data_IF_869928036453
#
_entry.id   IF_869928036453
#
_cell.length_a   1.000
_cell.length_b   1.000
_cell.length_c   1.000
_cell.angle_alpha   90.00
_cell.angle_beta   90.00
_cell.angle_gamma   90.00
#
_symmetry.space_group_name_H-M   'P 1'
#
loop_
_entity.id
_entity.type
_entity.pdbx_description
1 polymer ?
#
# COMPACT_ATOMS: atom_id res chain seq x y z
N UNK A 1 8.40 -15.65 -26.98
CA UNK A 1 9.13 -17.25 -27.67
C UNK A 1 7.71 -17.75 -26.61
N UNK A 2 6.79 -18.14 -27.32
CA UNK A 2 5.04 -18.84 -26.89
C UNK A 2 5.82 -20.01 -26.46
N UNK A 3 5.55 -20.14 -25.14
CA UNK A 3 5.18 -21.08 -23.68
C UNK A 3 4.76 -22.57 -24.86
N UNK A 4 4.92 -23.53 -24.70
CA UNK A 4 4.75 -24.67 -25.38
C UNK A 4 3.41 -25.95 -24.02
N UNK A 5 2.69 -26.44 -24.84
CA UNK A 5 1.26 -26.72 -23.81
C UNK A 5 2.23 -27.55 -23.11
N UNK A 6 3.32 -28.51 -23.11
CA UNK A 6 4.11 -29.27 -22.21
C UNK A 6 4.36 -28.62 -21.18
N UNK A 7 5.60 -27.61 -21.47
CA UNK A 7 5.79 -26.84 -20.23
C UNK A 7 4.46 -25.95 -19.82
N UNK A 8 3.36 -25.51 -20.08
CA UNK A 8 2.60 -25.33 -19.08
C UNK A 8 1.56 -26.52 -17.91
N UNK A 9 2.11 -27.75 -18.60
CA UNK A 9 1.33 -28.60 -17.80
C UNK A 9 2.34 -29.43 -16.71
N UNK A 10 3.66 -29.07 -17.26
CA UNK A 10 4.90 -29.31 -16.18
C UNK A 10 4.73 -28.34 -15.06
N UNK A 11 4.65 -26.99 -15.25
CA UNK A 11 4.26 -25.92 -14.41
C UNK A 11 3.10 -26.12 -13.96
N UNK A 12 2.03 -26.54 -14.09
CA UNK A 12 0.45 -26.70 -13.34
C UNK A 12 1.18 -27.32 -12.30
N UNK A 13 1.56 -28.97 -12.92
CA UNK A 13 1.75 -30.19 -11.88
C UNK A 13 2.77 -29.51 -10.82
N UNK A 14 3.62 -29.08 -10.93
CA UNK A 14 4.85 -28.38 -9.81
C UNK A 14 4.31 -27.47 -9.15
N UNK A 15 3.26 -26.85 -9.00
CA UNK A 15 2.74 -25.72 -8.41
C UNK A 15 1.41 -26.38 -7.41
N UNK A 16 0.49 -27.37 -7.93
CA UNK A 16 -0.36 -28.59 -7.70
C UNK A 16 0.90 -29.28 -6.38
N UNK A 17 2.01 -29.95 -7.15
CA UNK A 17 2.62 -30.73 -6.15
C UNK A 17 3.24 -29.89 -4.52
N UNK A 18 3.88 -28.66 -4.89
CA UNK A 18 4.24 -27.71 -3.99
C UNK A 18 2.71 -26.79 -3.06
N UNK A 19 1.72 -26.77 -4.02
CA UNK A 19 0.53 -26.79 -2.60
C UNK A 19 0.02 -28.30 -1.86
N UNK A 20 0.24 -29.42 -2.16
CA UNK A 20 0.08 -30.40 -1.59
C UNK A 20 0.89 -30.32 -0.59
N UNK A 21 2.28 -30.32 -0.98
CA UNK A 21 3.71 -30.11 0.16
C UNK A 21 3.56 -29.64 0.85
N UNK A 22 3.00 -28.22 1.00
CA UNK A 22 3.39 -27.19 1.72
C UNK A 22 1.56 -27.11 2.25
N UNK A 23 0.89 -27.97 2.50
CA UNK A 23 -0.66 -28.27 2.78
C UNK A 23 -0.28 -29.31 3.98
N UNK A 24 0.39 -30.18 4.15
CA UNK A 24 0.59 -30.84 5.27
C UNK A 24 0.69 -30.14 6.40
N UNK A 25 1.20 -28.87 6.37
CA UNK A 25 1.16 -27.66 7.59
C UNK A 25 -0.13 -27.63 8.12
N UNK A 26 -1.11 -27.85 7.00
CA UNK A 26 -2.64 -27.40 7.55
C UNK A 26 -3.28 -25.64 7.01
N UNK A 27 -1.92 -25.60 6.14
CA UNK A 27 -2.51 -23.87 5.84
C UNK A 27 -3.41 -23.62 4.14
N UNK A 28 -4.33 -23.57 4.10
CA UNK A 28 -4.91 -23.22 2.69
C UNK A 28 -4.56 -22.17 1.96
N UNK A 29 -3.38 -22.76 0.90
CA UNK A 29 -2.28 -22.17 0.26
C UNK A 29 -2.96 -21.95 -1.18
N UNK A 30 -2.84 -20.43 -2.16
CA UNK A 30 -3.82 -19.76 -3.21
C UNK A 30 -2.91 -19.31 -3.48
N UNK A 31 -2.98 -19.76 -5.16
CA UNK A 31 -1.80 -18.88 -6.19
C UNK A 31 -2.40 -17.22 -6.33
N UNK A 32 -1.72 -16.58 -6.29
CA UNK A 32 -2.00 -15.03 -6.50
C UNK A 32 -2.03 -15.00 -7.89
N UNK A 33 -3.48 -14.66 -8.75
CA UNK A 33 -4.17 -14.09 -9.81
C UNK A 33 -4.19 -12.81 -10.07
N UNK A 34 -3.34 -12.65 -11.17
CA UNK A 34 -3.23 -10.75 -11.87
C UNK A 34 -4.26 -10.52 -12.33
N UNK A 35 -4.49 -9.56 -13.30
CA UNK A 35 -5.68 -9.00 -13.76
C UNK A 35 -4.93 -9.57 -14.97
N UNK A 36 -5.88 -10.02 -16.05
CA UNK A 36 -5.53 -10.12 -17.45
C UNK A 36 -5.36 -8.66 -18.42
N UNK A 37 -3.82 -8.83 -18.79
CA UNK A 37 -3.70 -7.56 -19.81
C UNK A 37 -1.61 -6.89 -19.32
N UNK A 38 -2.02 -5.86 -19.95
CA UNK A 38 -0.05 -5.25 -19.52
C UNK A 38 -0.39 -4.67 -17.80
N UNK A 39 -1.19 -4.27 -17.03
CA UNK A 39 -0.75 -4.03 -15.64
C UNK A 39 -1.18 -5.39 -14.89
N UNK A 40 -0.77 -5.32 -13.63
CA UNK A 40 -0.36 -6.56 -12.62
C UNK A 40 -1.39 -5.78 -11.78
N UNK A 41 -1.73 -4.86 -11.28
CA UNK A 41 -2.63 -4.29 -10.24
C UNK A 41 -3.54 -3.21 -10.70
N UNK A 42 -4.98 -3.21 -10.49
CA UNK A 42 -6.31 -2.43 -11.20
C UNK A 42 -6.66 -1.58 -10.23
N UNK A 43 -6.35 -1.53 -8.66
CA UNK A 43 -6.95 -0.33 -8.37
C UNK A 43 -5.45 0.80 -8.06
N UNK A 44 -6.03 1.90 -7.65
CA UNK A 44 -5.17 3.21 -6.95
C UNK A 44 -3.89 2.74 -6.53
N UNK A 45 -3.64 1.77 -5.05
CA UNK A 45 -3.30 1.70 -4.21
C UNK A 45 -2.14 0.72 -4.82
N UNK A 46 -2.71 -0.50 -6.07
CA UNK A 46 -2.00 -1.76 -6.22
C UNK A 46 -1.38 -1.17 -7.47
N UNK A 47 -1.64 -0.39 -8.44
CA UNK A 47 -1.15 0.80 -8.68
C UNK A 47 0.36 1.17 -8.83
N UNK A 48 -0.23 2.21 -7.81
CA UNK A 48 0.67 3.38 -7.30
C UNK A 48 1.81 2.37 -6.66
N UNK A 49 1.70 1.40 -5.99
CA UNK A 49 2.62 0.34 -5.87
C UNK A 49 3.88 -0.04 -6.67
N UNK A 50 2.92 -0.70 -7.67
CA UNK A 50 4.14 -1.49 -8.52
C UNK A 50 4.67 -0.38 -9.51
N UNK A 51 3.80 0.98 -9.80
CA UNK A 51 5.02 1.96 -10.79
C UNK A 51 5.48 2.52 -9.73
N UNK A 52 5.60 2.56 -8.54
CA UNK A 52 7.09 3.03 -7.64
C UNK A 52 8.23 2.13 -7.60
N UNK A 53 7.64 0.86 -7.44
CA UNK A 53 8.71 -0.04 -7.54
C UNK A 53 9.12 -0.05 -8.71
N UNK A 54 8.52 0.22 -9.75
CA UNK A 54 9.09 0.25 -11.38
C UNK A 54 10.24 1.33 -11.68
N UNK A 55 10.07 2.62 -10.72
CA UNK A 55 11.02 3.83 -10.77
C UNK A 55 12.24 3.07 -10.40
N UNK A 56 12.10 2.26 -9.82
CA UNK A 56 13.93 2.02 -9.11
C UNK A 56 14.96 1.11 -10.28
N UNK A 57 15.47 2.01 -10.61
CA UNK A 57 16.40 1.24 -11.90
C UNK A 57 17.59 -0.04 -11.44
N UNK A 58 17.64 0.11 -9.70
CA UNK A 58 18.56 -1.14 -9.79
C UNK A 58 17.89 -2.46 -10.25
N UNK A 59 15.88 -2.08 -9.65
CA UNK A 59 14.98 -3.58 -9.93
C UNK A 59 14.60 -3.30 -11.60
N UNK A 60 14.81 -2.13 -12.44
CA UNK A 60 13.88 -2.33 -13.84
C UNK A 60 14.77 -3.75 -14.56
N UNK A 61 15.98 -3.78 -14.22
CA UNK A 61 16.44 -5.30 -15.26
C UNK A 61 15.92 -6.61 -14.64
N UNK A 62 15.48 -6.62 -13.43
CA UNK A 62 15.17 -7.86 -12.68
C UNK A 62 13.63 -8.30 -12.44
N UNK A 63 12.88 -6.89 -12.50
CA UNK A 63 11.47 -6.84 -12.57
C UNK A 63 10.66 -7.47 -13.94
N UNK A 64 11.24 -7.51 -14.37
CA UNK A 64 10.53 -7.93 -15.59
C UNK A 64 10.52 -10.04 -15.52
N UNK A 65 11.52 -10.37 -15.04
CA UNK A 65 10.95 -11.67 -14.85
C UNK A 65 10.20 -12.15 -13.32
N UNK A 66 10.16 -11.16 -12.82
CA UNK A 66 9.35 -11.49 -10.98
C UNK A 66 7.96 -10.97 -11.86
N UNK A 67 7.60 -10.63 -12.88
CA UNK A 67 5.97 -10.16 -13.52
C UNK A 67 5.89 -11.68 -14.05
N UNK A 68 6.53 -12.31 -14.74
CA UNK A 68 6.39 -13.37 -15.73
C UNK A 68 6.07 -14.31 -14.52
N UNK A 69 7.00 -14.55 -13.24
CA UNK A 69 6.38 -15.93 -12.40
C UNK A 69 5.09 -15.24 -11.91
N UNK A 70 4.50 -14.01 -11.68
CA UNK A 70 3.54 -13.63 -11.09
C UNK A 70 2.00 -14.10 -12.55
N UNK A 71 2.24 -13.86 -13.75
CA UNK A 71 1.69 -14.01 -14.70
C UNK A 71 1.24 -15.60 -14.53
N UNK A 72 2.13 -16.08 -14.38
CA UNK A 72 2.38 -17.45 -14.53
C UNK A 72 1.62 -18.31 -12.97
N UNK A 73 0.95 -17.74 -12.51
CA UNK A 73 0.69 -17.77 -11.04
C UNK A 73 1.46 -18.44 -9.99
N UNK A 74 2.98 -18.39 -10.09
CA UNK A 74 4.13 -19.19 -9.50
C UNK A 74 4.41 -18.50 -8.45
N UNK A 75 3.49 -17.29 -7.47
CA UNK A 75 3.67 -17.35 -6.08
C UNK A 75 2.58 -17.67 -5.30
N UNK A 76 2.73 -17.83 -4.63
CA UNK A 76 2.03 -18.87 -3.45
C UNK A 76 2.19 -18.06 -1.90
N UNK A 77 0.31 -17.86 -1.49
CA UNK A 77 -0.22 -17.39 -0.54
C UNK A 77 0.78 -16.19 0.36
N UNK A 78 0.45 -14.91 -0.71
CA UNK A 78 1.22 -14.09 -0.25
C UNK A 78 0.64 -13.25 0.58
N UNK A 79 1.18 -13.54 1.98
CA UNK A 79 0.94 -11.94 3.36
C UNK A 79 1.76 -11.32 3.53
N UNK A 80 0.82 -10.16 4.08
CA UNK A 80 1.50 -8.98 4.50
C UNK A 80 0.53 -8.54 5.76
N UNK A 81 2.13 -8.30 6.90
CA UNK A 81 1.82 -7.94 7.82
C UNK A 81 2.50 -7.21 8.07
N UNK A 82 2.60 -6.34 9.88
CA UNK A 82 3.15 -5.10 10.29
C UNK A 82 5.17 -5.31 9.50
N UNK A 83 5.35 -4.71 8.69
CA UNK A 83 6.95 -4.46 8.68
C UNK A 83 7.44 -5.74 7.45
N UNK A 84 6.94 -6.54 6.88
CA UNK A 84 7.11 -7.83 6.20
C UNK A 84 6.00 -8.22 5.21
N UNK A 85 6.60 -9.20 3.93
CA UNK A 85 5.87 -9.46 3.39
C UNK A 85 6.41 -10.83 3.24
N UNK A 86 5.52 -12.33 3.22
CA UNK A 86 6.24 -13.52 3.07
C UNK A 86 4.97 -14.07 1.74
N UNK A 87 5.98 -15.40 1.25
CA UNK A 87 5.37 -15.81 0.09
C UNK A 87 5.86 -16.64 -0.22
N UNK A 88 5.50 -18.10 -0.64
CA UNK A 88 6.60 -18.78 -1.56
C UNK A 88 6.13 -19.06 -3.17
N UNK A 89 7.56 -18.93 -3.38
CA UNK A 89 7.92 -19.20 -4.93
C UNK A 89 8.17 -20.51 -6.04
N UNK A 90 7.26 -20.85 -6.73
CA UNK A 90 7.53 -22.53 -7.34
C UNK A 90 8.22 -21.76 -8.51
N UNK A 91 9.23 -22.20 -8.43
CA UNK A 91 9.80 -21.89 -10.18
C UNK A 91 10.60 -23.33 -10.93
N UNK A 92 11.62 -23.82 -10.53
CA UNK A 92 12.79 -24.34 -10.67
C UNK A 92 12.67 -25.24 -9.42
N UNK A 93 12.33 -24.74 -8.26
CA UNK A 93 12.45 -25.33 -6.80
C UNK A 93 11.20 -24.57 -6.31
N UNK A 94 10.81 -24.80 -5.32
CA UNK A 94 10.03 -23.99 -4.43
C UNK A 94 10.89 -23.01 -3.22
N UNK A 95 10.73 -21.79 -3.50
CA UNK A 95 11.71 -20.88 -2.49
C UNK A 95 10.34 -20.32 -1.71
N UNK A 96 11.37 -20.45 -0.48
CA UNK A 96 10.37 -19.32 0.63
C UNK A 96 11.12 -17.97 0.65
N UNK A 97 10.20 -16.66 0.45
CA UNK A 97 10.50 -15.23 0.06
C UNK A 97 10.14 -14.38 1.31
N UNK A 98 10.91 -13.67 2.03
CA UNK A 98 10.62 -12.64 2.91
C UNK A 98 10.88 -11.62 2.69
N UNK A 99 10.67 -10.55 2.62
CA UNK A 99 10.84 -8.91 2.34
C UNK A 99 10.23 -8.47 3.45
N UNK A 100 11.40 -7.79 4.28
CA UNK A 100 11.12 -6.52 5.25
C UNK A 100 11.03 -5.61 4.39
N UNK A 101 10.06 -4.82 4.58
CA UNK A 101 10.07 -3.30 4.87
C UNK A 101 10.12 -2.47 6.07
N UNK A 102 10.94 -1.31 6.04
CA UNK A 102 10.97 -0.65 7.28
C UNK A 102 9.82 0.28 7.44
N UNK A 103 9.29 0.05 8.61
CA UNK A 103 8.09 1.35 9.55
C UNK A 103 8.84 2.99 9.09
N UNK A 104 7.82 3.06 8.61
CA UNK A 104 7.61 4.50 7.87
C UNK A 104 8.44 5.80 9.43
N UNK A 105 9.23 6.52 9.15
CA UNK A 105 9.51 7.91 10.32
C UNK A 105 8.18 8.53 10.81
N UNK A 106 8.10 8.45 11.87
CA UNK A 106 6.79 9.05 12.89
C UNK A 106 6.80 10.45 12.92
N UNK A 107 7.71 11.46 12.47
CA UNK A 107 7.61 13.12 12.46
C UNK A 107 7.17 12.68 10.71
N UNK A 108 7.94 12.52 9.79
CA UNK A 108 8.09 12.12 8.46
C UNK A 108 6.36 12.11 8.21
N UNK A 109 5.81 10.58 9.00
CA UNK A 109 3.65 10.52 8.75
C UNK A 109 3.79 11.42 9.55
N UNK A 110 3.53 12.62 10.46
CA UNK A 110 2.61 13.52 10.81
C UNK A 110 3.26 14.88 10.04
N UNK A 111 4.23 14.73 9.29
CA UNK A 111 3.78 15.66 8.36
C UNK A 111 3.17 15.43 6.93
N UNK A 112 3.18 14.13 6.64
CA UNK A 112 1.99 13.70 5.24
C UNK A 112 0.68 14.36 6.20
N UNK A 113 0.44 13.39 7.32
CA UNK A 113 -1.03 13.97 8.35
C UNK A 113 -1.13 15.19 8.15
N UNK A 114 -0.48 16.27 8.64
CA UNK A 114 -0.93 17.83 8.45
C UNK A 114 -1.06 18.45 7.36
N UNK A 115 0.44 17.55 5.90
CA UNK A 115 -0.31 18.43 4.37
C UNK A 115 -1.42 17.37 3.73
N UNK A 116 -2.20 16.39 4.28
CA UNK A 116 -3.47 15.75 4.02
C UNK A 116 -4.20 16.35 4.72
N UNK A 117 -4.28 17.27 5.96
CA UNK A 117 -5.42 17.64 7.10
C UNK A 117 -6.77 18.28 6.33
N UNK A 118 -7.77 18.13 6.34
CA UNK A 118 -8.60 18.77 5.67
C UNK A 118 -9.59 18.24 4.23
N UNK A 119 -8.28 17.21 3.84
CA UNK A 119 -8.07 16.66 2.01
C UNK A 119 -8.84 15.52 2.32
N UNK A 120 -8.82 14.44 3.55
CA UNK A 120 -9.19 13.33 3.54
C UNK A 120 -10.89 13.32 4.09
N UNK A 121 -11.86 13.15 2.89
CA UNK A 121 -12.82 13.38 3.58
C UNK A 121 -13.94 11.93 4.13
N UNK A 122 -13.13 10.69 4.01
CA UNK A 122 -13.73 9.51 4.79
C UNK A 122 -12.52 8.52 4.27
N UNK A 123 -12.54 7.43 5.32
CA UNK A 123 -12.02 6.00 5.27
C UNK A 123 -12.05 5.29 3.94
N UNK A 124 -12.77 6.00 3.07
CA UNK A 124 -13.62 4.73 2.14
C UNK A 124 -13.20 5.47 0.79
N UNK A 125 -13.09 6.92 0.80
CA UNK A 125 -12.07 7.37 -0.25
C UNK A 125 -10.83 6.91 -0.33
N UNK A 126 -10.22 7.40 1.00
CA UNK A 126 -8.97 6.93 1.14
C UNK A 126 -8.34 5.97 0.60
N UNK A 127 -9.30 4.60 1.04
CA UNK A 127 -8.87 2.89 0.82
C UNK A 127 -9.40 2.92 -0.80
N UNK A 128 -10.21 3.08 -1.59
CA UNK A 128 -10.73 3.45 -2.52
C UNK A 128 -9.67 4.19 -3.62
N UNK A 129 -8.99 5.07 -3.33
CA UNK A 129 -8.10 6.13 -3.63
C UNK A 129 -8.51 7.12 -4.27
N UNK A 130 -10.02 7.24 -4.14
CA UNK A 130 -10.62 8.52 -4.96
C UNK A 130 -10.68 10.30 -3.86
N UNK A 131 -9.00 10.29 -4.04
CA UNK A 131 -8.97 11.86 -2.94
C UNK A 131 -8.66 12.95 -4.55
N UNK A 132 -8.60 14.06 -4.06
CA UNK A 132 -8.22 15.09 -5.03
C UNK A 132 -6.66 14.61 -4.95
N UNK A 133 -6.26 15.05 -6.42
CA UNK A 133 -4.63 14.02 -6.92
C UNK A 133 -3.53 15.57 -6.35
N UNK A 134 -3.90 16.20 -5.57
CA UNK A 134 -2.77 16.59 -4.74
C UNK A 134 -2.22 15.86 -3.39
N UNK A 135 -3.62 15.42 -2.86
CA UNK A 135 -3.83 14.63 -1.62
C UNK A 135 -2.54 13.01 -1.77
N UNK A 136 -3.31 12.55 -3.04
CA UNK A 136 -2.87 11.64 -3.57
C UNK A 136 -1.32 11.00 -4.20
N UNK A 137 -0.91 12.88 -4.46
CA UNK A 137 0.58 13.21 -4.80
C UNK A 137 1.14 13.06 -3.64
N UNK A 138 0.65 13.35 -2.85
CA UNK A 138 1.16 13.49 -1.52
C UNK A 138 1.52 12.60 -0.77
N UNK A 139 0.98 11.66 -0.71
CA UNK A 139 1.13 10.48 0.15
C UNK A 139 1.89 9.67 -0.64
N UNK A 140 1.94 9.16 -1.96
CA UNK A 140 2.68 8.89 -2.80
C UNK A 140 3.90 9.39 -3.25
N UNK A 141 4.06 10.15 -2.34
CA UNK A 141 5.19 10.92 -2.85
C UNK A 141 6.88 9.89 -2.94
N UNK A 142 7.68 10.30 -3.50
CA UNK A 142 8.57 8.74 -3.47
C UNK A 142 9.74 8.93 -2.96
N UNK A 143 9.98 10.57 -2.18
CA UNK A 143 11.13 10.67 -0.94
C UNK A 143 10.06 10.76 0.54
N UNK A 144 8.93 11.27 0.47
CA UNK A 144 8.22 11.47 2.07
C UNK A 144 7.20 10.92 1.91
N UNK A 145 6.35 10.29 1.03
CA UNK A 145 4.99 9.55 0.94
C UNK A 145 5.47 7.97 1.65
N UNK A 146 3.86 7.70 1.68
CA UNK A 146 3.96 6.63 2.71
C UNK A 146 4.45 5.12 1.88
N UNK A 147 4.86 5.05 0.26
CA UNK A 147 5.47 4.07 -0.42
C UNK A 147 7.42 3.45 0.12
N UNK A 148 7.44 2.56 0.22
CA UNK A 148 8.84 2.43 0.70
C UNK A 148 9.66 2.59 -0.04
N UNK A 149 11.15 3.66 -0.01
CA UNK A 149 12.19 3.56 -0.65
C UNK A 149 13.16 2.63 -1.06
N UNK A 150 13.56 2.27 -1.95
CA UNK A 150 14.81 0.77 -1.97
C UNK A 150 15.59 0.82 -0.69
N UNK A 151 15.89 1.78 -0.27
CA UNK A 151 16.49 1.53 1.80
C UNK A 151 15.97 1.14 2.17
N UNK A 152 14.82 0.81 2.42
CA UNK A 152 13.47 0.47 3.61
C UNK A 152 13.40 -0.81 2.90
N UNK A 153 13.88 -1.92 1.79
CA UNK A 153 13.44 -2.84 1.55
C UNK A 153 14.28 -4.06 1.77
N UNK A 154 14.53 -4.71 2.38
CA UNK A 154 15.35 -5.97 2.23
C UNK A 154 15.25 -7.06 1.80
N UNK A 155 15.46 -8.01 0.92
CA UNK A 155 14.78 -9.33 0.40
C UNK A 155 15.64 -10.28 0.94
N UNK A 156 15.06 -11.53 1.13
CA UNK A 156 15.79 -12.79 1.55
C UNK A 156 15.00 -13.84 0.61
N UNK A 157 16.28 -14.39 0.03
CA UNK A 157 15.31 -15.47 -0.64
C UNK A 157 16.29 -16.89 -0.38
N UNK A 158 15.67 -18.03 -0.19
CA UNK A 158 16.54 -18.95 -0.73
C UNK A 158 17.04 -19.32 -1.70
N UNK A 159 17.27 -18.88 -2.73
CA UNK A 159 17.69 -19.24 -4.36
C UNK A 159 19.10 -19.26 -4.17
N UNK A 160 19.82 -19.86 -5.51
CA UNK A 160 21.30 -19.52 -5.45
C UNK A 160 21.34 -18.09 -6.65
N UNK A 161 20.72 -17.28 -6.58
CA UNK A 161 20.64 -15.91 -7.47
C UNK A 161 21.10 -14.92 -6.21
N UNK A 162 22.03 -14.50 -6.48
CA UNK A 162 22.78 -13.33 -5.28
C UNK A 162 22.36 -11.84 -5.82
N UNK A 163 21.83 -12.25 -6.93
CA UNK A 163 20.89 -10.73 -7.34
C UNK A 163 20.01 -10.26 -6.12
N UNK A 164 19.86 -8.62 -5.88
CA UNK A 164 18.66 -8.08 -4.36
C UNK A 164 18.68 -7.23 -5.78
N UNK A 165 16.62 -7.23 -5.36
CA UNK A 165 15.94 -8.12 -5.84
C UNK A 165 16.38 -9.38 -6.30
N UNK A 166 16.23 -11.05 -6.35
CA UNK A 166 16.28 -12.21 -7.04
C UNK A 166 14.92 -12.02 -7.76
N UNK A 167 14.95 -12.43 -8.72
CA UNK A 167 13.76 -12.44 -9.54
C UNK A 167 12.49 -13.37 -8.71
N UNK A 168 12.57 -14.05 -7.46
CA UNK A 168 11.17 -14.28 -6.92
C UNK A 168 11.44 -13.58 -5.76
N UNK A 169 12.29 -12.75 -5.14
CA UNK A 169 11.85 -11.27 -4.86
C UNK A 169 11.21 -10.23 -5.17
N UNK A 170 11.01 -10.20 -6.51
CA UNK A 170 10.38 -9.11 -7.26
C UNK A 170 9.27 -9.47 -7.79
N UNK A 171 8.82 -10.79 -7.95
CA UNK A 171 7.76 -11.68 -8.30
C UNK A 171 6.73 -11.47 -7.12
N UNK A 172 7.42 -11.31 -5.31
CA UNK A 172 6.57 -11.17 -4.21
C UNK A 172 6.53 -9.47 -4.01
N UNK A 173 7.21 -8.87 -4.60
CA UNK A 173 7.37 -7.22 -4.12
C UNK A 173 5.87 -6.69 -5.44
N UNK A 174 6.12 -7.39 -6.69
CA UNK A 174 4.83 -7.17 -7.27
C UNK A 174 3.72 -7.91 -6.89
N UNK A 175 3.36 -8.78 -6.66
CA UNK A 175 2.42 -9.32 -5.62
C UNK A 175 1.90 -8.80 -4.63
N UNK A 176 2.60 -8.16 -3.77
CA UNK A 176 1.92 -6.87 -2.77
C UNK A 176 1.07 -6.22 -3.41
N UNK A 177 1.68 -5.40 -4.68
CA UNK A 177 0.34 -5.18 -5.03
C UNK A 177 -1.56 -5.44 -5.80
N UNK A 178 -1.17 -6.63 -5.49
CA UNK A 178 -2.34 -7.73 -5.74
C UNK A 178 -3.24 -7.53 -4.34
N UNK A 179 -2.21 -7.40 -3.68
CA UNK A 179 -2.64 -7.70 -2.44
C UNK A 179 -2.87 -6.19 -1.55
N UNK A 180 -2.43 -5.58 -2.10
CA UNK A 180 -3.06 -3.36 -2.00
C UNK A 180 -4.85 -3.63 -2.69
N UNK A 181 -5.08 -4.42 -3.90
CA UNK A 181 -5.97 -4.63 -4.66
C UNK A 181 -6.81 -4.70 -4.02
N UNK A 182 -6.57 -6.13 -2.86
CA UNK A 182 -7.72 -6.78 -1.84
C UNK A 182 -8.08 -6.10 -1.12
N UNK A 183 -6.96 -4.91 -0.64
CA UNK A 183 -7.00 -4.50 1.09
C UNK A 183 -5.79 -3.75 0.98
N UNK A 184 -6.95 -2.19 0.88
CA UNK A 184 -5.36 -1.12 1.09
C UNK A 184 -4.97 -0.95 1.86
N UNK A 185 -5.77 -0.89 3.19
CA UNK A 185 -5.55 -1.05 4.38
C UNK A 185 -3.61 -1.53 4.45
N UNK A 186 -3.79 -2.63 3.77
CA UNK A 186 -2.25 -3.39 4.09
C UNK A 186 -0.98 -2.52 3.93
N UNK A 187 -0.89 -1.45 3.29
CA UNK A 187 0.13 -0.57 2.86
C UNK A 187 0.69 -0.03 3.83
N UNK A 188 -0.83 0.78 5.01
CA UNK A 188 -0.32 1.47 6.03
C UNK A 188 0.06 0.48 7.04
N UNK A 189 -0.75 -0.86 7.79
CA UNK A 189 -0.26 -2.16 7.84
C UNK A 189 1.52 -1.67 8.13
N UNK A 190 1.70 -2.40 7.04
CA UNK A 190 3.23 -2.36 6.41
C UNK A 190 4.14 -1.64 7.03
N UNK A 191 3.94 -0.38 6.87
CA UNK A 191 4.45 0.27 7.29
C UNK A 191 3.90 1.24 8.70
N UNK A 192 3.50 0.83 9.24
CA UNK A 192 3.65 0.55 10.60
C UNK A 192 2.40 1.46 11.46
N UNK A 193 1.57 2.17 9.92
CA UNK A 193 0.79 3.56 10.33
C UNK A 193 -0.47 2.89 10.47
N UNK A 194 -1.28 4.14 10.86
CA UNK A 194 -3.09 4.12 10.67
C UNK A 194 -3.57 4.99 9.65
N UNK A 195 -4.50 4.30 8.91
CA UNK A 195 -5.23 5.20 8.04
C UNK A 195 -6.19 6.52 8.71
N UNK A 196 -6.40 5.97 9.78
CA UNK A 196 -7.43 6.52 10.46
C UNK A 196 -7.10 8.13 11.00
N UNK A 197 -5.28 8.08 11.04
CA UNK A 197 -4.91 9.42 11.43
C UNK A 197 -4.88 10.30 10.32
N UNK A 198 -4.94 10.12 9.43
CA UNK A 198 -5.20 11.13 7.69
C UNK A 198 -6.84 11.57 7.96
N UNK A 199 -7.53 10.95 8.46
CA UNK A 199 -9.04 11.67 9.01
C UNK A 199 -9.38 12.77 10.32
N UNK A 200 -8.17 12.12 11.14
CA UNK A 200 -8.42 12.86 12.03
C UNK A 200 -7.73 14.60 12.61
N UNK A 201 -6.78 14.34 11.17
CA UNK A 201 -6.18 16.07 11.42
C UNK A 201 -7.60 16.83 10.67
N UNK A 202 -8.52 16.27 9.85
CA UNK A 202 -9.39 17.09 9.25
C UNK A 202 -10.69 17.86 10.12
N UNK A 203 -10.55 17.18 11.36
CA UNK A 203 -11.37 17.67 12.19
C UNK A 203 -11.09 18.33 13.20
N UNK A 204 -9.46 18.20 13.31
CA UNK A 204 -8.94 19.02 14.36
C UNK A 204 -8.73 20.29 13.40
N UNK A 205 -8.36 20.40 12.16
CA UNK A 205 -7.70 21.38 11.65
C UNK A 205 -9.34 22.19 11.24
N UNK A 206 -10.23 21.50 11.20
CA UNK A 206 -11.80 22.74 10.86
C UNK A 206 -12.36 23.21 12.21
N UNK A 207 -12.03 22.56 13.49
CA UNK A 207 -12.12 23.23 14.58
C UNK A 207 -11.40 24.46 15.06
N UNK A 208 -10.17 23.89 14.91
CA UNK A 208 -9.27 25.22 14.55
C UNK A 208 -9.51 26.21 14.44
N UNK A 209 -10.05 25.87 12.50
CA UNK A 209 -10.28 27.38 11.87
C UNK A 209 -11.98 27.88 12.36
N UNK A 210 -12.68 27.06 12.82
CA UNK A 210 -13.77 27.61 13.64
C UNK A 210 -13.46 28.48 14.55
N UNK A 211 -12.51 27.90 15.86
CA UNK A 211 -11.77 28.42 16.43
C UNK A 211 -11.38 29.81 16.63
N UNK A 212 -10.46 30.09 15.27
CA UNK A 212 -9.47 31.19 14.53
C UNK A 212 -10.48 31.99 14.40
N UNK A 213 -11.16 31.89 13.69
CA UNK A 213 -12.69 32.40 12.87
C UNK A 213 -13.74 32.78 14.25
N UNK A 214 -13.91 32.34 14.76
CA UNK A 214 -14.47 32.83 16.16
C UNK A 214 -13.69 33.62 16.74
N UNK A 215 -12.48 33.46 16.95
CA UNK A 215 -11.92 34.43 17.78
C UNK A 215 -11.75 36.28 17.05
N UNK A 216 -11.67 35.78 16.34
CA UNK A 216 -11.69 36.74 14.70
C UNK A 216 -13.22 37.94 14.87
N UNK A 217 -14.18 36.92 15.02
CA UNK A 217 -15.83 37.35 15.09
C UNK A 217 -15.81 37.91 16.89
N UNK A 218 -15.15 37.31 17.49
CA UNK A 218 -15.33 37.72 18.72
C UNK A 218 -14.78 39.89 19.28
N UNK A 219 -14.16 40.18 18.13
CA UNK A 219 -14.02 41.41 18.00
C UNK A 219 -15.30 42.17 17.27
N UNK A 220 -15.68 41.59 16.64
CA UNK A 220 -16.87 42.32 15.89
C UNK A 220 -18.47 42.21 16.61
N UNK A 221 -18.84 42.85 17.10
CA UNK A 221 -20.20 42.76 17.29
C UNK A 221 -21.35 41.80 16.93
N UNK A 222 -21.59 40.87 17.29
CA UNK A 222 -22.12 39.29 16.18
C UNK A 222 -23.57 40.32 15.84
N UNK A 223 -24.68 40.88 17.18
CA UNK A 223 -25.64 41.50 16.75
C UNK A 223 -25.92 42.46 16.16
N UNK A 224 -24.66 42.63 15.35
CA UNK A 224 -25.13 43.64 14.00
C UNK A 224 -25.17 43.23 12.81
N UNK A 225 -24.58 41.86 12.28
CA UNK A 225 -24.39 41.12 11.69
C UNK A 225 -25.79 40.12 11.48
N UNK A 226 -26.09 39.85 12.49
CA UNK A 226 -27.49 39.04 12.34
C UNK A 226 -28.71 39.56 12.26
N UNK A 227 -29.12 40.44 12.79
CA UNK A 227 -30.32 41.40 13.49
C UNK A 227 -31.28 40.72 14.65
N UNK A 228 -30.33 39.64 15.81
CA UNK A 228 -30.65 39.01 16.60
C UNK A 228 -30.64 40.06 17.94
N UNK A 229 -31.65 40.36 18.41
CA UNK A 229 -31.29 40.82 20.16
C UNK A 229 -31.28 40.02 20.68
N UNK A 230 -30.22 39.40 21.03
CA UNK A 230 -29.67 38.51 22.27
C UNK A 230 -29.81 39.43 23.93
N UNK A 231 -31.29 39.06 24.40
CA UNK A 231 -31.82 39.45 25.26
C UNK A 231 -30.75 38.83 26.76
N UNK A 232 -29.63 39.74 27.16
CA UNK A 232 -28.83 39.20 28.13
C UNK A 232 -30.04 39.37 29.57
N UNK A 233 -29.93 38.34 29.55
CA UNK A 233 -30.84 37.73 30.74
C UNK A 233 -30.33 38.42 32.01
N UNK A 234 -30.20 39.65 32.66
CA UNK A 234 -30.07 39.77 34.03
C UNK A 234 -31.12 39.27 34.99
N UNK A 235 -30.72 38.46 35.36
CA UNK A 235 -31.88 37.75 37.02
C UNK A 235 -31.41 37.14 37.72
N UNK A 236 -30.50 38.45 38.31
CA UNK A 236 -30.04 38.08 40.34
C UNK A 236 -29.78 36.90 40.34
#
# INVERSE_FOLDING_TARGET
>A
MRESDDEKRQRAARIEAALDELREDGATLSPLTPPAGKQLASTFWGRAWCRHLAEFEVYEKRLLPGRTLLRKQQVLDLAIAPGGITAWVVDDAVHRVRVGIQPMDSELWQEVVTACAGAVPSLLDLLSGQLGESVLATLTDPENGILPQPGDIRTVCGCDDYADPCRHAAAVLYGAGLKLDESPTLLFTLRGRDAAELLGSARDTAIADLNASSTELQGADLSQLFGIELDSDEAR
#
